data_IF_809721029934
#
_entry.id   IF_809721029934
#
_cell.length_a   1.000
_cell.length_b   1.000
_cell.length_c   1.000
_cell.angle_alpha   90.00
_cell.angle_beta   90.00
_cell.angle_gamma   90.00
#
_symmetry.space_group_name_H-M   'P 1'
#
loop_
_entity.id
_entity.type
_entity.pdbx_description
1 polymer ?
2 polymer ?
3 polymer ?
4 non-polymer ?
5 water ?
#
loop_
_entity_poly.entity_id
_entity_poly.type
_entity_poly.pdbx_seq_one_letter_code
_entity_poly.pdbx_strand_id
2 'polydeoxyribonucleotide' '(DG)(DC)(DG)(DA)(DC)(DA)(DG)' ?
3 'polydeoxyribonucleotide' '(DA)(DT)(DC)(DT)(DT)(DG)(DT)(DC)(DG)(DC)' ?
#
# COMPACT_ATOMS: atom_id res chain seq x y z
N UNK A 1 -56.84 9.43 32.67
CA UNK A 1 -56.78 8.65 31.42
C UNK A 1 -56.74 7.17 31.83
N UNK A 2 -57.83 6.46 31.58
CA UNK A 2 -57.98 5.06 31.96
C UNK A 2 -56.97 4.08 31.35
N UNK A 3 -57.11 2.81 31.77
CA UNK A 3 -56.29 1.70 31.29
C UNK A 3 -56.73 0.39 31.96
N UNK A 4 -56.04 -0.70 31.67
CA UNK A 4 -56.40 -2.00 32.26
C UNK A 4 -55.32 -2.60 33.14
N UNK A 5 -55.62 -2.82 34.40
CA UNK A 5 -54.66 -3.42 35.31
C UNK A 5 -54.64 -4.93 35.04
N UNK A 6 -53.72 -5.37 34.19
CA UNK A 6 -53.66 -6.77 33.82
C UNK A 6 -53.16 -7.75 34.90
N UNK A 7 -52.63 -7.23 36.00
CA UNK A 7 -52.12 -8.08 37.09
C UNK A 7 -51.64 -7.19 38.25
N UNK A 8 -51.01 -7.78 39.26
CA UNK A 8 -50.49 -6.99 40.38
C UNK A 8 -48.98 -6.78 40.19
N UNK A 9 -48.45 -5.68 40.71
CA UNK A 9 -47.02 -5.39 40.53
C UNK A 9 -46.04 -5.99 41.54
N UNK A 10 -46.42 -6.02 42.81
CA UNK A 10 -45.52 -6.57 43.81
C UNK A 10 -45.40 -8.09 43.74
N UNK A 11 -44.48 -8.57 42.91
CA UNK A 11 -44.26 -10.00 42.72
C UNK A 11 -42.76 -10.31 42.76
N UNK A 12 -42.39 -11.43 43.37
CA UNK A 12 -40.96 -11.76 43.42
C UNK A 12 -40.52 -11.97 41.99
N UNK A 13 -39.38 -11.38 41.60
CA UNK A 13 -38.84 -11.49 40.25
C UNK A 13 -39.31 -12.70 39.46
N UNK A 14 -39.21 -13.87 40.09
CA UNK A 14 -39.60 -15.11 39.43
C UNK A 14 -41.02 -15.15 38.86
N UNK A 15 -41.97 -14.61 39.61
CA UNK A 15 -43.37 -14.59 39.16
C UNK A 15 -43.49 -13.50 38.09
N UNK A 16 -42.85 -12.36 38.32
CA UNK A 16 -42.88 -11.25 37.39
C UNK A 16 -42.47 -11.73 36.00
N UNK A 17 -41.53 -12.66 35.94
CA UNK A 17 -41.06 -13.21 34.67
C UNK A 17 -42.10 -14.13 34.03
N UNK A 18 -42.79 -14.90 34.87
CA UNK A 18 -43.83 -15.78 34.36
C UNK A 18 -44.94 -14.90 33.84
N UNK A 19 -45.11 -13.73 34.46
CA UNK A 19 -46.14 -12.79 34.02
C UNK A 19 -45.77 -12.28 32.62
N UNK A 20 -44.48 -11.99 32.42
CA UNK A 20 -43.99 -11.48 31.15
C UNK A 20 -44.12 -12.47 30.01
N UNK A 21 -43.77 -13.72 30.25
CA UNK A 21 -43.89 -14.72 29.19
C UNK A 21 -45.34 -14.91 28.78
N UNK A 22 -46.24 -14.74 29.74
CA UNK A 22 -47.65 -14.89 29.44
C UNK A 22 -48.16 -13.72 28.61
N UNK A 23 -47.76 -12.52 29.00
CA UNK A 23 -48.17 -11.30 28.31
C UNK A 23 -47.66 -11.20 26.87
N UNK A 24 -46.40 -11.58 26.64
CA UNK A 24 -45.81 -11.51 25.30
C UNK A 24 -46.73 -12.09 24.24
N UNK A 25 -47.61 -12.99 24.67
CA UNK A 25 -48.54 -13.65 23.77
C UNK A 25 -49.67 -12.76 23.23
N UNK A 26 -49.85 -11.59 23.82
CA UNK A 26 -50.91 -10.70 23.37
C UNK A 26 -50.40 -9.47 22.63
N UNK A 27 -49.18 -9.54 22.12
CA UNK A 27 -48.61 -8.39 21.41
C UNK A 27 -49.07 -8.36 19.95
N UNK A 28 -49.46 -7.17 19.50
CA UNK A 28 -49.91 -6.99 18.13
C UNK A 28 -48.92 -6.11 17.37
N UNK A 29 -48.04 -6.72 16.59
CA UNK A 29 -47.07 -5.96 15.79
C UNK A 29 -47.72 -5.61 14.46
N UNK A 30 -48.64 -4.67 14.51
CA UNK A 30 -49.36 -4.24 13.34
C UNK A 30 -48.67 -2.99 12.84
N UNK A 31 -48.99 -2.55 11.63
CA UNK A 31 -48.33 -1.33 11.14
C UNK A 31 -49.03 -0.09 11.65
N UNK A 32 -48.38 1.04 11.46
CA UNK A 32 -48.96 2.32 11.84
C UNK A 32 -48.69 3.27 10.69
N UNK A 33 -49.65 3.32 9.76
CA UNK A 33 -49.54 4.18 8.58
C UNK A 33 -50.15 5.56 8.83
N UNK A 34 -49.66 6.56 8.11
CA UNK A 34 -50.17 7.90 8.29
C UNK A 34 -49.44 8.60 9.41
N UNK A 35 -49.51 9.92 9.42
CA UNK A 35 -48.83 10.72 10.43
C UNK A 35 -49.70 10.89 11.69
N UNK A 36 -49.06 10.95 12.87
CA UNK A 36 -49.82 11.12 14.11
C UNK A 36 -50.07 12.59 14.47
N UNK A 37 -51.12 12.81 15.26
CA UNK A 37 -51.51 14.15 15.71
C UNK A 37 -50.93 14.47 17.08
N UNK A 38 -51.12 13.54 18.02
CA UNK A 38 -50.63 13.72 19.38
C UNK A 38 -49.61 12.64 19.73
N UNK A 39 -48.44 13.08 20.20
CA UNK A 39 -47.35 12.18 20.55
C UNK A 39 -46.76 12.48 21.93
N UNK A 40 -46.71 11.47 22.80
CA UNK A 40 -46.18 11.66 24.15
C UNK A 40 -44.85 10.93 24.48
N UNK A 41 -44.22 11.37 25.56
CA UNK A 41 -42.95 10.78 25.97
C UNK A 41 -42.89 10.61 27.48
N UNK A 42 -42.29 9.52 27.94
CA UNK A 42 -42.22 9.24 29.38
C UNK A 42 -40.82 9.03 29.95
N UNK A 43 -40.59 9.50 31.16
CA UNK A 43 -39.31 9.29 31.83
C UNK A 43 -39.43 9.45 33.33
N UNK A 44 -38.46 8.89 34.07
CA UNK A 44 -38.42 8.97 35.52
C UNK A 44 -37.06 9.39 36.02
N UNK A 45 -37.07 10.14 37.12
CA UNK A 45 -35.84 10.59 37.79
C UNK A 45 -36.00 10.00 39.18
N UNK A 46 -34.95 10.04 39.99
CA UNK A 46 -35.01 9.49 41.35
C UNK A 46 -34.47 10.44 42.40
N UNK A 47 -35.37 11.22 43.03
CA UNK A 47 -34.96 12.18 44.07
C UNK A 47 -34.41 11.49 45.29
N UNK A 48 -34.87 10.27 45.55
CA UNK A 48 -34.39 9.54 46.70
C UNK A 48 -34.11 8.09 46.39
N UNK A 49 -33.36 7.43 47.27
CA UNK A 49 -33.02 6.03 47.09
C UNK A 49 -34.25 5.27 46.61
N UNK A 50 -35.33 5.41 47.36
CA UNK A 50 -36.57 4.73 47.04
C UNK A 50 -37.73 5.68 46.76
N UNK A 51 -37.44 6.74 46.00
CA UNK A 51 -38.46 7.70 45.63
C UNK A 51 -38.24 8.13 44.19
N UNK A 52 -39.24 7.90 43.35
CA UNK A 52 -39.13 8.29 41.96
C UNK A 52 -40.18 9.31 41.55
N UNK A 53 -39.83 10.17 40.60
CA UNK A 53 -40.74 11.18 40.08
C UNK A 53 -40.98 10.92 38.58
N UNK A 54 -42.20 10.47 38.25
CA UNK A 54 -42.60 10.17 36.86
C UNK A 54 -43.15 11.41 36.14
N UNK A 55 -42.98 11.47 34.81
CA UNK A 55 -43.44 12.61 34.01
C UNK A 55 -43.87 12.24 32.57
N UNK A 56 -45.03 12.75 32.15
CA UNK A 56 -45.53 12.49 30.81
C UNK A 56 -45.71 13.81 30.03
N UNK A 57 -45.11 13.87 28.85
CA UNK A 57 -45.20 15.04 28.00
C UNK A 57 -45.99 14.68 26.73
N UNK A 58 -47.04 15.45 26.43
CA UNK A 58 -47.83 15.22 25.22
C UNK A 58 -47.51 16.34 24.27
N UNK A 59 -47.09 16.00 23.05
CA UNK A 59 -46.74 17.01 22.05
C UNK A 59 -47.60 17.01 20.80
N UNK A 60 -47.68 18.18 20.17
CA UNK A 60 -48.45 18.39 18.95
C UNK A 60 -47.49 18.12 17.79
N UNK A 61 -47.89 17.25 16.87
CA UNK A 61 -47.04 16.94 15.71
C UNK A 61 -47.67 17.51 14.43
N UNK A 62 -46.84 18.05 13.52
CA UNK A 62 -45.38 18.18 13.58
C UNK A 62 -44.79 19.49 14.09
N UNK A 63 -45.57 20.29 14.81
CA UNK A 63 -45.06 21.56 15.32
C UNK A 63 -44.24 21.37 16.61
N UNK A 64 -44.25 20.15 17.13
CA UNK A 64 -43.52 19.83 18.35
C UNK A 64 -43.91 20.76 19.50
N UNK A 65 -45.18 21.16 19.54
CA UNK A 65 -45.62 22.05 20.59
C UNK A 65 -46.08 21.25 21.81
N UNK A 66 -45.75 21.74 23.00
CA UNK A 66 -46.11 21.08 24.25
C UNK A 66 -47.55 21.42 24.64
N UNK A 67 -48.43 20.43 24.51
CA UNK A 67 -49.84 20.61 24.82
C UNK A 67 -50.28 20.24 26.25
N UNK A 68 -49.50 19.43 26.97
CA UNK A 68 -49.86 19.04 28.35
C UNK A 68 -48.75 18.28 29.09
N UNK A 69 -48.66 18.47 30.39
CA UNK A 69 -47.63 17.81 31.19
C UNK A 69 -48.08 17.46 32.60
N UNK A 70 -48.14 16.17 32.91
CA UNK A 70 -48.53 15.70 34.23
C UNK A 70 -47.36 14.97 34.89
N UNK A 71 -47.47 14.72 36.20
CA UNK A 71 -46.43 14.03 36.93
C UNK A 71 -46.98 13.29 38.16
N UNK A 72 -46.10 12.64 38.90
CA UNK A 72 -46.50 11.89 40.09
C UNK A 72 -45.25 11.41 40.82
N UNK A 73 -45.04 11.90 42.04
CA UNK A 73 -43.88 11.50 42.82
C UNK A 73 -44.33 10.44 43.83
N UNK A 74 -43.53 9.39 44.01
CA UNK A 74 -43.90 8.34 44.94
C UNK A 74 -42.80 7.36 45.32
N UNK A 75 -43.16 6.37 46.12
CA UNK A 75 -42.22 5.36 46.61
C UNK A 75 -41.85 4.32 45.57
N UNK A 76 -40.63 3.78 45.67
CA UNK A 76 -40.16 2.75 44.74
C UNK A 76 -39.53 1.63 45.55
N UNK A 77 -40.12 0.44 45.50
CA UNK A 77 -39.59 -0.69 46.27
C UNK A 77 -38.87 -1.75 45.44
N UNK A 78 -39.43 -2.11 44.28
CA UNK A 78 -38.85 -3.09 43.35
C UNK A 78 -37.52 -2.55 42.83
N UNK A 79 -36.41 -3.28 43.10
CA UNK A 79 -35.08 -2.86 42.65
C UNK A 79 -34.87 -2.97 41.14
N UNK A 80 -33.86 -2.28 40.63
CA UNK A 80 -33.57 -2.37 39.20
C UNK A 80 -32.93 -3.72 38.85
N UNK A 81 -33.48 -4.38 37.84
CA UNK A 81 -32.94 -5.66 37.41
C UNK A 81 -33.09 -5.76 35.90
N UNK A 82 -31.97 -5.73 35.18
CA UNK A 82 -32.03 -5.81 33.72
C UNK A 82 -33.10 -6.79 33.27
N UNK A 83 -33.98 -6.35 32.39
CA UNK A 83 -35.05 -7.20 31.88
C UNK A 83 -36.36 -7.15 32.66
N UNK A 84 -36.35 -6.47 33.80
CA UNK A 84 -37.53 -6.35 34.65
C UNK A 84 -37.78 -4.90 35.06
N UNK A 85 -37.58 -3.97 34.13
CA UNK A 85 -37.78 -2.56 34.42
C UNK A 85 -39.23 -2.15 34.59
N UNK A 86 -40.14 -2.76 33.84
CA UNK A 86 -41.56 -2.42 33.97
C UNK A 86 -42.04 -2.48 35.43
N UNK A 87 -41.53 -3.44 36.19
CA UNK A 87 -41.95 -3.57 37.59
C UNK A 87 -41.31 -2.52 38.49
N UNK A 88 -40.61 -1.56 37.89
CA UNK A 88 -39.97 -0.53 38.68
C UNK A 88 -40.54 0.83 38.30
N UNK A 89 -40.34 1.22 37.05
CA UNK A 89 -40.82 2.50 36.57
C UNK A 89 -42.27 2.43 36.09
N UNK A 90 -42.76 1.21 35.88
CA UNK A 90 -44.11 1.02 35.39
C UNK A 90 -45.25 1.53 36.24
N UNK A 91 -45.35 1.11 37.51
CA UNK A 91 -46.44 1.57 38.36
C UNK A 91 -46.57 3.08 38.53
N UNK A 92 -45.46 3.75 38.76
CA UNK A 92 -45.49 5.20 38.97
C UNK A 92 -45.92 5.95 37.71
N UNK A 93 -45.66 5.34 36.57
CA UNK A 93 -46.04 5.94 35.30
C UNK A 93 -47.57 5.92 35.22
N UNK A 94 -48.14 4.75 35.50
CA UNK A 94 -49.58 4.61 35.45
C UNK A 94 -50.29 5.58 36.40
N UNK A 95 -49.63 5.96 37.51
CA UNK A 95 -50.22 6.92 38.44
C UNK A 95 -50.25 8.30 37.78
N UNK A 96 -49.25 8.59 36.97
CA UNK A 96 -49.17 9.86 36.26
C UNK A 96 -50.15 9.82 35.10
N UNK A 97 -50.27 8.65 34.46
CA UNK A 97 -51.16 8.45 33.32
C UNK A 97 -52.62 8.76 33.68
N UNK A 98 -52.98 8.51 34.93
CA UNK A 98 -54.34 8.77 35.37
C UNK A 98 -54.64 10.26 35.35
N UNK A 99 -53.60 11.07 35.52
CA UNK A 99 -53.77 12.52 35.54
C UNK A 99 -53.85 13.14 34.15
N UNK A 100 -53.49 12.35 33.13
CA UNK A 100 -53.47 12.84 31.75
C UNK A 100 -54.86 13.02 31.14
N UNK A 101 -55.04 14.10 30.38
CA UNK A 101 -56.33 14.36 29.76
C UNK A 101 -56.40 14.21 28.24
N UNK A 102 -55.28 14.47 27.56
CA UNK A 102 -55.21 14.34 26.10
C UNK A 102 -54.95 12.88 25.76
N UNK A 103 -55.52 12.42 24.65
CA UNK A 103 -55.34 11.03 24.23
C UNK A 103 -54.17 10.92 23.26
N UNK A 104 -53.08 10.27 23.67
CA UNK A 104 -51.94 10.15 22.78
C UNK A 104 -52.26 9.18 21.64
N UNK A 105 -51.64 9.40 20.47
CA UNK A 105 -51.83 8.51 19.33
C UNK A 105 -50.74 7.44 19.42
N UNK A 106 -49.63 7.81 20.05
CA UNK A 106 -48.50 6.92 20.25
C UNK A 106 -47.60 7.47 21.35
N UNK A 107 -47.32 6.64 22.36
CA UNK A 107 -46.48 7.04 23.49
C UNK A 107 -45.09 6.48 23.27
N UNK A 108 -44.07 7.22 23.71
CA UNK A 108 -42.69 6.77 23.56
C UNK A 108 -41.92 6.70 24.87
N UNK A 109 -41.41 5.51 25.18
CA UNK A 109 -40.66 5.26 26.42
C UNK A 109 -39.13 5.34 26.36
N UNK A 110 -38.53 5.46 27.54
CA UNK A 110 -37.08 5.53 27.70
C UNK A 110 -36.61 4.10 28.05
N UNK A 111 -36.68 3.19 27.08
CA UNK A 111 -36.28 1.82 27.32
C UNK A 111 -36.62 0.93 26.14
N UNK A 112 -36.26 -0.35 26.21
CA UNK A 112 -36.55 -1.27 25.11
C UNK A 112 -38.03 -1.60 24.92
N UNK A 113 -38.32 -2.17 23.75
CA UNK A 113 -39.66 -2.59 23.41
C UNK A 113 -39.60 -4.07 23.09
N UNK A 114 -39.51 -4.39 21.80
CA UNK A 114 -39.46 -5.77 21.36
C UNK A 114 -38.10 -6.38 21.70
N UNK A 115 -37.04 -5.57 21.64
CA UNK A 115 -35.68 -6.00 21.93
C UNK A 115 -35.48 -6.27 23.42
N UNK A 116 -35.99 -7.42 23.84
CA UNK A 116 -35.99 -7.84 25.23
C UNK A 116 -35.81 -9.34 25.22
N UNK A 117 -35.22 -9.91 26.28
CA UNK A 117 -35.00 -11.37 26.33
C UNK A 117 -36.27 -12.20 26.11
N UNK A 118 -37.42 -11.67 26.52
CA UNK A 118 -38.69 -12.37 26.40
C UNK A 118 -39.67 -11.64 25.50
N UNK A 119 -39.15 -10.70 24.72
CA UNK A 119 -39.96 -9.92 23.78
C UNK A 119 -41.02 -9.06 24.47
N UNK A 120 -40.71 -8.55 25.67
CA UNK A 120 -41.66 -7.71 26.40
C UNK A 120 -40.99 -6.65 27.29
N UNK A 121 -40.33 -5.68 26.65
CA UNK A 121 -39.70 -4.61 27.41
C UNK A 121 -40.77 -3.70 27.96
N UNK A 122 -40.40 -2.73 28.77
CA UNK A 122 -41.37 -1.81 29.35
C UNK A 122 -42.32 -1.21 28.29
N UNK A 123 -41.82 -0.91 27.11
CA UNK A 123 -42.67 -0.33 26.07
C UNK A 123 -43.80 -1.30 25.70
N UNK A 124 -43.42 -2.55 25.46
CA UNK A 124 -44.37 -3.62 25.15
C UNK A 124 -45.42 -3.74 26.27
N UNK A 125 -44.91 -3.97 27.48
CA UNK A 125 -45.70 -4.12 28.70
C UNK A 125 -46.72 -3.02 28.94
N UNK A 126 -46.35 -1.75 28.75
CA UNK A 126 -47.26 -0.63 28.97
C UNK A 126 -48.29 -0.49 27.86
N UNK A 127 -47.88 -0.76 26.64
CA UNK A 127 -48.81 -0.66 25.54
C UNK A 127 -49.99 -1.58 25.80
N UNK A 128 -49.72 -2.79 26.31
CA UNK A 128 -50.79 -3.74 26.59
C UNK A 128 -51.82 -3.19 27.60
N UNK A 129 -51.34 -2.47 28.61
CA UNK A 129 -52.18 -1.87 29.66
C UNK A 129 -53.06 -0.72 29.14
N UNK A 130 -52.43 0.31 28.58
CA UNK A 130 -53.11 1.49 28.07
C UNK A 130 -53.66 1.32 26.65
N UNK A 131 -53.50 0.14 26.06
CA UNK A 131 -53.97 -0.11 24.70
C UNK A 131 -53.94 1.08 23.74
N UNK A 132 -52.72 1.50 23.40
CA UNK A 132 -52.47 2.60 22.46
C UNK A 132 -51.17 2.13 21.80
N UNK A 133 -50.87 2.58 20.56
CA UNK A 133 -49.60 2.13 19.96
C UNK A 133 -48.38 2.72 20.68
N UNK A 134 -47.39 1.87 21.00
CA UNK A 134 -46.20 2.34 21.71
C UNK A 134 -44.85 1.95 21.12
N UNK A 135 -43.84 2.76 21.42
CA UNK A 135 -42.46 2.55 20.95
C UNK A 135 -41.44 2.67 22.10
N UNK A 136 -40.33 1.94 21.98
CA UNK A 136 -39.29 1.98 22.99
C UNK A 136 -38.02 2.58 22.43
N UNK A 137 -37.50 3.64 23.05
CA UNK A 137 -36.26 4.28 22.61
C UNK A 137 -35.24 4.22 23.74
N UNK A 138 -34.24 3.35 23.61
CA UNK A 138 -33.21 3.20 24.64
C UNK A 138 -31.82 3.74 24.21
N UNK A 139 -30.99 4.10 25.19
CA UNK A 139 -29.67 4.66 24.92
C UNK A 139 -28.50 3.66 24.95
N UNK A 140 -28.80 2.40 25.22
CA UNK A 140 -27.79 1.35 25.26
C UNK A 140 -28.45 0.01 24.98
N UNK A 141 -27.64 -0.99 24.64
CA UNK A 141 -28.15 -2.31 24.30
C UNK A 141 -28.52 -3.18 25.48
N UNK A 142 -29.53 -4.03 25.29
CA UNK A 142 -29.95 -4.96 26.32
C UNK A 142 -29.96 -6.34 25.71
N UNK A 143 -30.61 -6.45 24.55
CA UNK A 143 -30.76 -7.71 23.85
C UNK A 143 -30.66 -7.54 22.35
N UNK A 144 -30.20 -8.60 21.67
CA UNK A 144 -30.06 -8.55 20.23
C UNK A 144 -28.65 -8.23 19.78
N UNK A 145 -28.36 -8.55 18.52
CA UNK A 145 -27.05 -8.31 17.91
C UNK A 145 -27.17 -7.38 16.70
N UNK A 146 -26.10 -6.67 16.38
CA UNK A 146 -26.12 -5.77 15.24
C UNK A 146 -24.74 -5.41 14.65
N UNK A 147 -24.72 -4.44 13.74
CA UNK A 147 -23.50 -3.96 13.09
C UNK A 147 -23.44 -2.47 13.32
N UNK A 148 -22.56 -2.03 14.20
CA UNK A 148 -22.44 -0.60 14.50
C UNK A 148 -22.44 0.26 13.23
N UNK A 149 -23.49 1.05 13.03
CA UNK A 149 -23.57 1.91 11.85
C UNK A 149 -22.45 2.93 11.74
N UNK A 150 -22.29 3.50 10.55
CA UNK A 150 -21.26 4.49 10.30
C UNK A 150 -21.49 5.64 11.26
N UNK A 151 -20.49 6.50 11.41
CA UNK A 151 -20.64 7.63 12.29
C UNK A 151 -21.17 8.79 11.47
N UNK A 152 -22.01 8.48 10.50
CA UNK A 152 -22.58 9.51 9.65
C UNK A 152 -24.00 9.83 10.11
N UNK A 153 -24.25 11.13 10.27
CA UNK A 153 -25.51 11.70 10.75
C UNK A 153 -26.84 10.95 10.59
N UNK A 154 -27.00 10.04 9.63
CA UNK A 154 -28.27 9.33 9.55
C UNK A 154 -28.20 7.82 9.35
N UNK A 155 -27.00 7.26 9.46
CA UNK A 155 -26.76 5.82 9.27
C UNK A 155 -27.55 4.91 10.20
N UNK A 156 -27.71 3.66 9.79
CA UNK A 156 -28.42 2.72 10.63
C UNK A 156 -28.24 1.25 10.25
N UNK A 157 -28.63 0.38 11.18
CA UNK A 157 -28.55 -1.09 11.03
C UNK A 157 -29.75 -1.72 11.72
N UNK A 158 -29.98 -3.00 11.48
CA UNK A 158 -31.10 -3.72 12.10
C UNK A 158 -30.62 -4.44 13.38
N UNK A 159 -31.54 -4.57 14.33
CA UNK A 159 -31.27 -5.26 15.59
C UNK A 159 -31.82 -6.67 15.45
N UNK A 160 -30.94 -7.67 15.48
CA UNK A 160 -31.41 -9.05 15.31
C UNK A 160 -31.41 -9.95 16.52
N UNK A 161 -32.31 -10.92 16.43
CA UNK A 161 -32.48 -11.99 17.42
C UNK A 161 -32.36 -13.16 16.44
N UNK A 162 -31.13 -13.41 16.00
CA UNK A 162 -30.90 -14.46 15.04
C UNK A 162 -31.19 -13.96 13.64
N UNK A 163 -32.20 -14.54 13.01
CA UNK A 163 -32.59 -14.13 11.66
C UNK A 163 -33.82 -13.23 11.75
N UNK A 164 -34.40 -13.19 12.94
CA UNK A 164 -35.58 -12.39 13.24
C UNK A 164 -35.21 -10.93 13.52
N UNK A 165 -35.90 -10.00 12.86
CA UNK A 165 -35.65 -8.58 13.07
C UNK A 165 -36.54 -8.13 14.23
N UNK A 166 -35.93 -7.49 15.22
CA UNK A 166 -36.62 -7.03 16.43
C UNK A 166 -36.45 -5.52 16.74
N UNK A 167 -35.81 -4.78 15.84
CA UNK A 167 -35.61 -3.35 16.05
C UNK A 167 -34.51 -2.84 15.13
N UNK A 168 -33.81 -1.77 15.54
CA UNK A 168 -32.75 -1.19 14.72
C UNK A 168 -31.94 -0.14 15.49
N UNK A 169 -30.68 0.03 15.13
CA UNK A 169 -29.77 1.00 15.79
C UNK A 169 -29.56 2.20 14.87
N UNK A 170 -29.90 3.40 15.34
CA UNK A 170 -29.78 4.61 14.52
C UNK A 170 -28.79 5.62 15.06
N UNK A 171 -27.96 6.22 14.21
CA UNK A 171 -27.06 7.24 14.72
C UNK A 171 -27.69 8.60 14.39
N UNK A 172 -28.46 9.14 15.33
CA UNK A 172 -29.13 10.40 15.13
C UNK A 172 -28.22 11.61 15.33
N UNK A 173 -26.96 11.36 15.68
CA UNK A 173 -26.03 12.44 15.89
C UNK A 173 -24.59 12.00 15.74
N UNK A 174 -23.80 12.79 15.02
CA UNK A 174 -22.41 12.47 14.77
C UNK A 174 -21.60 12.60 16.05
N UNK A 175 -20.52 11.82 16.13
CA UNK A 175 -19.67 11.84 17.29
C UNK A 175 -20.29 11.20 18.53
N UNK A 176 -21.62 11.11 18.55
CA UNK A 176 -22.34 10.51 19.69
C UNK A 176 -22.77 9.08 19.37
N UNK A 177 -23.12 8.32 20.41
CA UNK A 177 -23.55 6.93 20.26
C UNK A 177 -24.99 6.76 19.74
N UNK A 178 -25.26 5.67 19.00
CA UNK A 178 -26.59 5.37 18.44
C UNK A 178 -27.65 5.11 19.52
N UNK A 179 -28.91 5.12 19.10
CA UNK A 179 -30.04 4.87 20.00
C UNK A 179 -30.66 3.54 19.59
N UNK A 180 -31.38 2.87 20.48
CA UNK A 180 -31.95 1.55 20.13
C UNK A 180 -33.47 1.48 20.07
N UNK A 181 -33.99 1.49 18.84
CA UNK A 181 -35.43 1.47 18.59
C UNK A 181 -36.06 0.12 18.34
N UNK A 182 -37.23 -0.12 18.97
CA UNK A 182 -38.00 -1.36 18.80
C UNK A 182 -39.46 -1.13 19.17
N UNK A 183 -40.39 -1.78 18.44
CA UNK A 183 -41.85 -1.67 18.66
C UNK A 183 -42.40 -2.12 19.99
N UNK A 184 -43.44 -1.43 20.46
CA UNK A 184 -44.05 -1.82 21.71
C UNK A 184 -45.23 -2.71 21.37
N UNK A 185 -46.41 -2.12 21.35
CA UNK A 185 -47.62 -2.86 21.01
C UNK A 185 -48.41 -2.06 19.98
N UNK A 186 -49.02 -2.77 19.03
CA UNK A 186 -49.77 -2.12 17.96
C UNK A 186 -48.74 -1.26 17.23
N UNK A 187 -47.65 -1.91 16.82
CA UNK A 187 -46.57 -1.22 16.13
C UNK A 187 -45.58 -2.24 15.60
N UNK A 188 -44.84 -1.85 14.57
CA UNK A 188 -43.83 -2.73 13.98
C UNK A 188 -42.52 -1.99 13.69
N UNK A 189 -41.50 -2.73 13.26
CA UNK A 189 -40.19 -2.18 12.99
C UNK A 189 -40.20 -1.02 12.00
N UNK A 190 -40.48 -1.34 10.73
CA UNK A 190 -40.50 -0.33 9.70
C UNK A 190 -41.26 0.95 10.06
N UNK A 191 -42.28 0.83 10.92
CA UNK A 191 -43.05 2.02 11.30
C UNK A 191 -42.30 2.83 12.34
N UNK A 192 -41.87 2.16 13.42
CA UNK A 192 -41.16 2.83 14.50
C UNK A 192 -39.94 3.60 14.05
N UNK A 193 -39.16 3.03 13.13
CA UNK A 193 -37.97 3.70 12.64
C UNK A 193 -38.38 4.98 11.93
N UNK A 194 -39.42 4.86 11.12
CA UNK A 194 -40.02 5.94 10.35
C UNK A 194 -40.39 7.09 11.27
N UNK A 195 -41.27 6.78 12.22
CA UNK A 195 -41.75 7.74 13.20
C UNK A 195 -40.62 8.33 14.03
N UNK A 196 -39.80 7.47 14.62
CA UNK A 196 -38.69 7.95 15.45
C UNK A 196 -37.71 8.85 14.69
N UNK A 197 -37.46 8.54 13.43
CA UNK A 197 -36.57 9.36 12.64
C UNK A 197 -37.25 10.73 12.51
N UNK A 198 -38.58 10.70 12.55
CA UNK A 198 -39.41 11.89 12.44
C UNK A 198 -39.44 12.75 13.71
N UNK A 199 -39.31 12.14 14.88
CA UNK A 199 -39.38 12.91 16.11
C UNK A 199 -38.03 13.43 16.64
N UNK A 200 -36.98 13.27 15.84
CA UNK A 200 -35.64 13.69 16.26
C UNK A 200 -35.09 14.90 15.51
N UNK A 201 -35.23 16.08 16.09
CA UNK A 201 -34.73 17.31 15.45
C UNK A 201 -33.22 17.26 15.23
N UNK A 202 -32.74 17.90 14.15
CA UNK A 202 -31.31 17.96 13.80
C UNK A 202 -30.45 18.56 14.89
N UNK A 203 -29.32 17.91 15.17
CA UNK A 203 -28.42 18.42 16.19
C UNK A 203 -28.51 17.75 17.56
N UNK A 204 -29.56 16.95 17.77
CA UNK A 204 -29.75 16.25 19.04
C UNK A 204 -29.71 14.74 18.87
N UNK A 205 -29.29 14.04 19.93
CA UNK A 205 -29.20 12.58 19.92
C UNK A 205 -30.54 11.91 20.19
N UNK A 206 -31.28 12.44 21.16
CA UNK A 206 -32.56 11.87 21.56
C UNK A 206 -33.82 12.61 21.07
N UNK A 207 -34.84 11.85 20.62
CA UNK A 207 -36.11 12.41 20.12
C UNK A 207 -36.84 13.27 21.15
N UNK A 208 -37.61 14.24 20.67
CA UNK A 208 -38.32 15.15 21.56
C UNK A 208 -39.24 14.57 22.62
N UNK A 209 -40.06 13.56 22.28
CA UNK A 209 -40.92 13.03 23.34
C UNK A 209 -40.12 12.74 24.62
N UNK A 210 -39.12 11.89 24.49
CA UNK A 210 -38.28 11.50 25.62
C UNK A 210 -37.29 12.55 26.08
N UNK A 211 -36.76 13.33 25.15
CA UNK A 211 -35.78 14.35 25.49
C UNK A 211 -36.37 15.48 26.33
N UNK A 212 -37.67 15.70 26.22
CA UNK A 212 -38.32 16.74 27.03
C UNK A 212 -38.83 16.13 28.33
N UNK A 213 -39.33 14.90 28.22
CA UNK A 213 -39.86 14.16 29.38
C UNK A 213 -38.78 13.99 30.42
N UNK A 214 -37.54 13.94 29.96
CA UNK A 214 -36.39 13.77 30.82
C UNK A 214 -36.07 15.11 31.47
N UNK A 215 -35.91 16.15 30.65
CA UNK A 215 -35.60 17.50 31.12
C UNK A 215 -36.53 17.87 32.29
N UNK A 216 -37.83 17.68 32.10
CA UNK A 216 -38.78 17.99 33.17
C UNK A 216 -38.57 17.03 34.33
N UNK A 217 -38.22 15.79 34.01
CA UNK A 217 -37.98 14.76 35.01
C UNK A 217 -36.86 15.13 35.98
N UNK A 218 -35.81 15.78 35.47
CA UNK A 218 -34.69 16.21 36.30
C UNK A 218 -34.97 17.55 36.97
N UNK A 219 -35.50 18.47 36.18
CA UNK A 219 -35.82 19.81 36.65
C UNK A 219 -36.79 19.81 37.84
N UNK A 220 -37.87 19.04 37.73
CA UNK A 220 -38.87 18.95 38.79
C UNK A 220 -38.31 18.38 40.10
N UNK A 221 -37.09 17.85 40.02
CA UNK A 221 -36.43 17.26 41.19
C UNK A 221 -35.75 18.41 41.92
N UNK A 222 -35.92 19.61 41.38
CA UNK A 222 -35.37 20.83 41.95
C UNK A 222 -36.39 21.96 41.75
N UNK A 223 -36.15 22.80 40.74
CA UNK A 223 -37.04 23.91 40.47
C UNK A 223 -37.89 23.82 39.20
N UNK A 224 -38.98 23.21 39.26
N UNK B 1 27.85 -9.68 -13.81
CA UNK B 1 28.62 -8.54 -13.25
C UNK B 1 27.84 -7.24 -13.49
N UNK B 2 28.14 -6.21 -12.69
CA UNK B 2 27.44 -4.92 -12.80
C UNK B 2 28.25 -3.84 -13.50
N UNK B 3 27.60 -2.75 -13.87
CA UNK B 3 28.24 -1.63 -14.54
C UNK B 3 27.37 -0.40 -14.54
N UNK B 4 27.95 0.77 -14.80
CA UNK B 4 27.18 2.01 -14.83
C UNK B 4 26.76 2.34 -16.26
N UNK B 5 25.46 2.32 -16.51
CA UNK B 5 24.97 2.68 -17.83
C UNK B 5 25.00 4.21 -17.82
N UNK B 6 26.10 4.76 -18.36
CA UNK B 6 26.34 6.20 -18.41
C UNK B 6 25.49 7.02 -19.38
N UNK B 7 25.18 6.47 -20.55
CA UNK B 7 24.38 7.22 -21.51
C UNK B 7 23.58 6.32 -22.43
N UNK B 8 22.86 6.94 -23.37
CA UNK B 8 22.05 6.22 -24.34
C UNK B 8 22.98 5.79 -25.49
N UNK B 9 22.64 4.69 -26.18
CA UNK B 9 23.47 4.22 -27.29
C UNK B 9 22.92 4.52 -28.67
N UNK B 10 21.60 4.50 -28.81
CA UNK B 10 21.00 4.76 -30.11
C UNK B 10 21.10 6.25 -30.46
N UNK B 11 22.33 6.71 -30.73
CA UNK B 11 22.59 8.10 -31.05
C UNK B 11 23.15 8.33 -32.45
N UNK B 12 22.93 9.52 -33.03
CA UNK B 12 23.48 9.75 -34.36
C UNK B 12 24.96 10.15 -34.20
N UNK B 13 25.80 9.80 -35.18
CA UNK B 13 27.23 10.11 -35.15
C UNK B 13 27.63 11.46 -34.54
N UNK B 14 27.04 12.55 -35.02
CA UNK B 14 27.38 13.87 -34.52
C UNK B 14 27.23 13.96 -32.99
N UNK B 15 26.18 13.33 -32.47
CA UNK B 15 25.93 13.34 -31.03
C UNK B 15 26.87 12.38 -30.33
N UNK B 16 26.97 11.15 -30.85
CA UNK B 16 27.83 10.12 -30.28
C UNK B 16 29.23 10.66 -30.00
N UNK B 17 29.71 11.54 -30.87
CA UNK B 17 31.05 12.12 -30.69
C UNK B 17 31.06 13.15 -29.56
N UNK B 18 29.92 13.79 -29.32
CA UNK B 18 29.86 14.76 -28.25
C UNK B 18 30.08 14.03 -26.95
N UNK B 19 29.31 12.96 -26.73
CA UNK B 19 29.48 12.21 -25.51
C UNK B 19 30.96 11.81 -25.34
N UNK B 20 31.61 11.34 -26.41
CA UNK B 20 33.03 10.95 -26.32
C UNK B 20 33.90 12.09 -25.78
N UNK B 21 33.73 13.29 -26.33
CA UNK B 21 34.49 14.46 -25.89
C UNK B 21 34.31 14.77 -24.41
N UNK B 22 33.10 14.51 -23.89
CA UNK B 22 32.80 14.75 -22.48
C UNK B 22 33.42 13.70 -21.57
N UNK B 23 33.22 12.44 -21.94
CA UNK B 23 33.76 11.33 -21.17
C UNK B 23 35.28 11.32 -21.04
N UNK B 24 35.98 11.81 -22.06
CA UNK B 24 37.45 11.79 -22.00
C UNK B 24 37.98 12.49 -20.76
N UNK B 25 37.14 13.35 -20.17
CA UNK B 25 37.52 14.11 -18.98
C UNK B 25 37.57 13.27 -17.70
N UNK B 26 36.98 12.08 -17.76
CA UNK B 26 36.92 11.19 -16.61
C UNK B 26 37.93 10.05 -16.58
N UNK B 27 38.74 9.93 -17.61
CA UNK B 27 39.75 8.87 -17.65
C UNK B 27 40.92 9.17 -16.70
N UNK B 28 41.36 8.16 -15.96
CA UNK B 28 42.47 8.35 -15.04
C UNK B 28 43.61 7.44 -15.49
N UNK B 29 44.75 8.04 -15.84
CA UNK B 29 45.91 7.29 -16.27
C UNK B 29 46.80 7.04 -15.06
N UNK B 30 46.47 6.01 -14.29
CA UNK B 30 47.22 5.66 -13.09
C UNK B 30 47.96 4.34 -13.27
N UNK B 31 49.10 4.17 -12.60
CA UNK B 31 49.83 2.92 -12.74
C UNK B 31 49.04 1.76 -12.17
N UNK B 32 49.36 0.56 -12.59
CA UNK B 32 48.70 -0.62 -12.09
C UNK B 32 49.73 -1.21 -11.13
N UNK B 33 49.36 -1.31 -9.86
CA UNK B 33 50.28 -1.81 -8.85
C UNK B 33 50.35 -3.35 -8.78
N UNK B 34 51.53 -3.89 -9.09
CA UNK B 34 51.75 -5.33 -9.05
C UNK B 34 51.23 -6.17 -10.20
N UNK B 35 50.84 -7.40 -9.88
CA UNK B 35 50.32 -8.32 -10.88
C UNK B 35 48.91 -8.80 -10.55
N UNK B 36 48.09 -9.03 -11.58
CA UNK B 36 46.71 -9.49 -11.42
C UNK B 36 46.57 -11.00 -11.48
N UNK B 37 45.44 -11.48 -10.97
CA UNK B 37 45.14 -12.89 -10.97
C UNK B 37 44.16 -13.18 -12.08
N UNK B 38 43.04 -12.44 -12.10
CA UNK B 38 42.01 -12.64 -13.12
C UNK B 38 42.07 -11.60 -14.26
N UNK B 39 42.21 -12.09 -15.49
CA UNK B 39 42.30 -11.23 -16.66
C UNK B 39 41.25 -11.59 -17.70
N UNK B 40 40.53 -10.60 -18.20
CA UNK B 40 39.51 -10.86 -19.22
C UNK B 40 39.92 -10.40 -20.61
N UNK B 41 39.33 -11.03 -21.62
CA UNK B 41 39.62 -10.69 -22.99
C UNK B 41 38.28 -10.57 -23.70
N UNK B 42 38.10 -9.54 -24.54
CA UNK B 42 36.80 -9.38 -25.22
C UNK B 42 36.86 -9.23 -26.73
N UNK B 43 35.90 -9.84 -27.42
CA UNK B 43 35.86 -9.73 -28.88
C UNK B 43 34.43 -10.00 -29.37
N UNK B 44 34.19 -9.74 -30.64
CA UNK B 44 32.88 -9.98 -31.25
C UNK B 44 33.04 -10.47 -32.69
N UNK B 45 32.09 -11.25 -33.16
CA UNK B 45 32.10 -11.74 -34.54
C UNK B 45 30.73 -11.36 -35.10
N UNK B 46 30.45 -11.60 -36.37
CA UNK B 46 29.13 -11.21 -36.89
C UNK B 46 28.44 -12.22 -37.81
N UNK B 47 27.42 -12.93 -37.30
CA UNK B 47 26.70 -13.93 -38.10
C UNK B 47 25.98 -13.30 -39.28
N UNK B 48 25.31 -12.17 -39.04
CA UNK B 48 24.59 -11.50 -40.11
C UNK B 48 25.05 -10.06 -40.14
N UNK B 49 24.66 -9.31 -41.18
CA UNK B 49 25.08 -7.91 -41.30
C UNK B 49 24.63 -7.12 -40.08
N UNK B 50 23.46 -7.46 -39.54
CA UNK B 50 22.93 -6.76 -38.38
C UNK B 50 22.71 -7.74 -37.22
N UNK B 51 23.68 -8.63 -37.03
CA UNK B 51 23.62 -9.61 -35.96
C UNK B 51 25.03 -9.89 -35.48
N UNK B 52 25.30 -9.61 -34.20
CA UNK B 52 26.62 -9.85 -33.68
C UNK B 52 26.63 -10.90 -32.58
N UNK B 53 27.80 -11.49 -32.33
CA UNK B 53 27.95 -12.49 -31.28
C UNK B 53 29.17 -12.07 -30.45
N UNK B 54 28.96 -11.63 -29.22
CA UNK B 54 30.06 -11.19 -28.35
C UNK B 54 30.51 -12.31 -27.42
N UNK B 55 31.76 -12.26 -26.97
CA UNK B 55 32.29 -13.28 -26.06
C UNK B 55 33.30 -12.74 -25.04
N UNK B 56 33.15 -13.13 -23.78
CA UNK B 56 34.10 -12.70 -22.75
C UNK B 56 34.77 -13.92 -22.09
N UNK B 57 36.08 -13.92 -22.09
CA UNK B 57 36.85 -15.01 -21.52
C UNK B 57 37.71 -14.55 -20.33
N UNK B 58 37.71 -15.32 -19.24
CA UNK B 58 38.49 -15.00 -18.05
C UNK B 58 39.62 -16.02 -17.82
N UNK B 59 40.85 -15.54 -17.84
CA UNK B 59 42.01 -16.40 -17.64
C UNK B 59 42.65 -16.18 -16.27
N UNK B 60 43.28 -17.23 -15.75
CA UNK B 60 43.98 -17.14 -14.48
C UNK B 60 45.41 -16.80 -14.79
N UNK B 61 46.02 -15.91 -14.02
CA UNK B 61 47.40 -15.54 -14.30
C UNK B 61 48.38 -16.03 -13.25
N UNK B 62 49.53 -16.57 -13.68
CA UNK B 62 49.94 -16.72 -15.09
C UNK B 62 49.74 -18.10 -15.69
N UNK B 63 49.03 -18.96 -14.97
CA UNK B 63 48.78 -20.31 -15.46
C UNK B 63 48.11 -20.29 -16.83
N UNK B 64 47.39 -19.19 -17.09
CA UNK B 64 46.64 -18.97 -18.33
C UNK B 64 45.49 -19.94 -18.50
N UNK B 65 45.12 -20.61 -17.40
CA UNK B 65 44.04 -21.57 -17.43
C UNK B 65 42.68 -20.88 -17.57
N UNK B 66 41.88 -21.29 -18.54
CA UNK B 66 40.55 -20.71 -18.74
C UNK B 66 39.85 -20.81 -17.40
N UNK B 67 38.81 -20.01 -17.19
CA UNK B 67 38.06 -20.07 -15.93
C UNK B 67 36.59 -19.83 -16.21
N UNK B 68 36.28 -18.89 -17.07
CA UNK B 68 34.89 -18.61 -17.38
C UNK B 68 34.71 -18.05 -18.79
N UNK B 69 33.60 -18.43 -19.43
CA UNK B 69 33.32 -17.99 -20.78
C UNK B 69 31.84 -17.78 -21.02
N UNK B 70 31.47 -16.51 -21.23
CA UNK B 70 30.10 -16.12 -21.51
C UNK B 70 30.05 -15.51 -22.90
N UNK B 71 28.86 -15.48 -23.50
CA UNK B 71 28.67 -14.92 -24.83
C UNK B 71 27.27 -14.34 -24.96
N UNK B 72 26.93 -13.83 -26.14
CA UNK B 72 25.60 -13.25 -26.33
C UNK B 72 25.37 -12.77 -27.77
N UNK B 73 24.49 -13.46 -28.50
CA UNK B 73 24.17 -13.03 -29.86
C UNK B 73 23.27 -11.82 -29.66
N UNK B 74 22.74 -11.27 -30.75
CA UNK B 74 21.87 -10.12 -30.61
C UNK B 74 22.00 -9.14 -31.74
N UNK B 75 20.88 -8.53 -32.11
CA UNK B 75 20.84 -7.57 -33.19
C UNK B 75 21.77 -6.38 -33.01
N UNK B 76 22.29 -5.89 -34.14
CA UNK B 76 23.17 -4.73 -34.15
C UNK B 76 22.77 -3.81 -35.29
N UNK B 77 22.84 -2.51 -35.08
CA UNK B 77 22.42 -1.58 -36.13
C UNK B 77 23.24 -0.30 -36.24
N UNK B 78 24.32 -0.20 -35.48
CA UNK B 78 25.16 0.97 -35.58
C UNK B 78 26.25 0.62 -36.58
N UNK B 79 26.31 1.34 -37.70
CA UNK B 79 27.33 1.06 -38.71
C UNK B 79 28.77 1.22 -38.20
N UNK B 80 29.73 0.63 -38.89
CA UNK B 80 31.13 0.76 -38.46
C UNK B 80 31.80 2.03 -39.00
N UNK B 81 32.16 2.94 -38.10
CA UNK B 81 32.81 4.19 -38.48
C UNK B 81 34.09 4.33 -37.65
N UNK B 82 35.25 4.51 -38.29
CA UNK B 82 36.48 4.67 -37.51
C UNK B 82 36.32 5.72 -36.42
N UNK B 83 36.75 5.41 -35.20
CA UNK B 83 36.62 6.39 -34.11
C UNK B 83 35.36 6.26 -33.29
N UNK B 84 34.42 5.42 -33.74
CA UNK B 84 33.17 5.19 -33.04
C UNK B 84 32.88 3.72 -32.94
N UNK B 85 33.92 2.91 -32.77
CA UNK B 85 33.75 1.47 -32.66
C UNK B 85 32.89 1.03 -31.47
N UNK B 86 33.04 1.70 -30.33
CA UNK B 86 32.27 1.35 -29.13
C UNK B 86 30.75 1.38 -29.38
N UNK B 87 30.26 2.37 -30.10
CA UNK B 87 28.85 2.45 -30.37
C UNK B 87 28.31 1.29 -31.19
N UNK B 88 29.19 0.38 -31.62
CA UNK B 88 28.75 -0.76 -32.42
C UNK B 88 28.99 -2.08 -31.70
N UNK B 89 30.18 -2.23 -31.11
CA UNK B 89 30.50 -3.45 -30.38
C UNK B 89 30.27 -3.23 -28.88
N UNK B 90 30.04 -1.98 -28.51
CA UNK B 90 29.81 -1.65 -27.11
C UNK B 90 28.61 -2.33 -26.48
N UNK B 91 27.38 -1.93 -26.83
CA UNK B 91 26.16 -2.52 -26.26
C UNK B 91 26.17 -4.04 -26.08
N UNK B 92 26.32 -4.77 -27.17
CA UNK B 92 26.31 -6.24 -27.11
C UNK B 92 27.31 -6.84 -26.09
N UNK B 93 28.46 -6.21 -25.91
CA UNK B 93 29.45 -6.69 -24.95
C UNK B 93 28.90 -6.54 -23.53
N UNK B 94 28.58 -5.31 -23.14
CA UNK B 94 28.05 -5.03 -21.81
C UNK B 94 26.93 -6.02 -21.47
N UNK B 95 26.26 -6.51 -22.51
CA UNK B 95 25.18 -7.47 -22.38
C UNK B 95 25.73 -8.83 -21.92
N UNK B 96 26.86 -9.25 -22.49
CA UNK B 96 27.47 -10.52 -22.13
C UNK B 96 28.14 -10.40 -20.77
N UNK B 97 28.54 -9.18 -20.43
CA UNK B 97 29.20 -8.88 -19.18
C UNK B 97 28.24 -9.06 -18.03
N UNK B 98 26.94 -9.02 -18.34
CA UNK B 98 25.90 -9.20 -17.33
C UNK B 98 25.89 -10.63 -16.83
N UNK B 99 26.10 -11.58 -17.73
CA UNK B 99 26.11 -12.97 -17.38
C UNK B 99 27.37 -13.34 -16.58
N UNK B 100 28.46 -12.62 -16.81
CA UNK B 100 29.72 -12.86 -16.13
C UNK B 100 29.60 -12.80 -14.60
N UNK B 101 30.13 -13.81 -13.91
CA UNK B 101 30.07 -13.80 -12.46
C UNK B 101 31.43 -13.44 -11.86
N UNK B 102 32.49 -14.01 -12.41
CA UNK B 102 33.85 -13.73 -11.95
C UNK B 102 34.23 -12.26 -12.20
N UNK B 103 34.96 -11.66 -11.26
CA UNK B 103 35.37 -10.27 -11.45
C UNK B 103 36.82 -10.19 -11.93
N UNK B 104 37.05 -9.46 -13.03
CA UNK B 104 38.38 -9.29 -13.61
C UNK B 104 39.20 -8.17 -12.96
N UNK B 105 40.50 -8.39 -12.85
CA UNK B 105 41.41 -7.41 -12.27
C UNK B 105 41.76 -6.38 -13.34
N UNK B 106 41.68 -6.83 -14.59
CA UNK B 106 41.96 -6.01 -15.76
C UNK B 106 41.30 -6.67 -16.98
N UNK B 107 40.80 -5.85 -17.89
CA UNK B 107 40.17 -6.37 -19.11
C UNK B 107 40.92 -5.87 -20.33
N UNK B 108 40.98 -6.71 -21.36
CA UNK B 108 41.66 -6.38 -22.60
C UNK B 108 40.67 -6.38 -23.76
N UNK B 109 40.65 -5.28 -24.52
CA UNK B 109 39.75 -5.15 -25.68
C UNK B 109 40.45 -5.27 -27.03
N UNK B 110 39.71 -5.80 -28.00
CA UNK B 110 40.18 -5.97 -29.36
C UNK B 110 39.94 -4.64 -30.11
N UNK B 111 40.79 -3.66 -29.84
CA UNK B 111 40.68 -2.36 -30.47
C UNK B 111 41.49 -1.35 -29.67
N UNK B 112 41.50 -0.09 -30.08
CA UNK B 112 42.29 0.95 -29.39
C UNK B 112 41.79 1.30 -28.00
N UNK B 113 42.62 2.05 -27.29
CA UNK B 113 42.31 2.55 -25.97
C UNK B 113 42.54 4.06 -26.02
N UNK B 114 43.62 4.53 -25.39
CA UNK B 114 43.96 5.95 -25.36
C UNK B 114 44.37 6.47 -26.75
N UNK B 115 44.96 5.61 -27.56
CA UNK B 115 45.40 6.01 -28.91
C UNK B 115 44.19 6.08 -29.84
N UNK B 116 43.47 7.19 -29.70
CA UNK B 116 42.24 7.46 -30.43
C UNK B 116 42.25 8.96 -30.71
N UNK B 117 41.58 9.39 -31.80
CA UNK B 117 41.49 10.80 -32.22
C UNK B 117 40.94 11.73 -31.15
N UNK B 118 40.12 11.19 -30.24
CA UNK B 118 39.53 11.98 -29.17
C UNK B 118 39.90 11.44 -27.80
N UNK B 119 40.95 10.64 -27.77
CA UNK B 119 41.45 10.01 -26.56
C UNK B 119 40.39 9.19 -25.80
N UNK B 120 39.69 8.34 -26.54
CA UNK B 120 38.69 7.48 -25.95
C UNK B 120 38.32 6.37 -26.92
N UNK B 121 39.12 5.31 -26.92
CA UNK B 121 38.83 4.18 -27.76
C UNK B 121 37.85 3.31 -26.97
N UNK B 122 37.39 2.22 -27.59
CA UNK B 122 36.46 1.33 -26.93
C UNK B 122 37.03 0.82 -25.58
N UNK B 123 38.33 0.57 -25.52
CA UNK B 123 38.91 0.12 -24.25
C UNK B 123 38.73 1.17 -23.16
N UNK B 124 38.89 2.44 -23.51
CA UNK B 124 38.72 3.54 -22.55
C UNK B 124 37.26 3.74 -22.20
N UNK B 125 36.43 3.77 -23.25
CA UNK B 125 35.00 3.98 -23.09
C UNK B 125 34.32 2.93 -22.22
N UNK B 126 34.59 1.64 -22.48
CA UNK B 126 33.99 0.59 -21.67
C UNK B 126 34.64 0.60 -20.29
N UNK B 127 35.86 1.10 -20.23
CA UNK B 127 36.52 1.17 -18.94
C UNK B 127 35.75 2.08 -18.01
N UNK B 128 35.23 3.19 -18.53
CA UNK B 128 34.47 4.12 -17.70
C UNK B 128 33.20 3.51 -17.14
N UNK B 129 32.67 2.51 -17.85
CA UNK B 129 31.45 1.82 -17.46
C UNK B 129 31.70 0.80 -16.37
N UNK B 130 32.49 -0.22 -16.70
CA UNK B 130 32.78 -1.31 -15.77
C UNK B 130 33.71 -0.95 -14.60
N UNK B 131 34.31 0.24 -14.66
CA UNK B 131 35.20 0.72 -13.61
C UNK B 131 36.23 -0.29 -13.10
N UNK B 132 37.05 -0.81 -14.00
CA UNK B 132 38.14 -1.76 -13.70
C UNK B 132 39.27 -1.34 -14.65
N UNK B 133 40.54 -1.58 -14.28
CA UNK B 133 41.55 -1.15 -15.24
C UNK B 133 41.36 -1.82 -16.61
N UNK B 134 41.61 -1.05 -17.69
CA UNK B 134 41.45 -1.55 -19.06
C UNK B 134 42.64 -1.28 -19.99
N UNK B 135 42.80 -2.14 -20.98
CA UNK B 135 43.88 -2.02 -21.98
C UNK B 135 43.37 -2.35 -23.37
N UNK B 136 43.71 -1.49 -24.33
CA UNK B 136 43.30 -1.70 -25.70
C UNK B 136 44.47 -2.19 -26.53
N UNK B 137 44.28 -3.33 -27.21
CA UNK B 137 45.31 -3.92 -28.07
C UNK B 137 44.72 -4.04 -29.46
N UNK B 138 45.31 -3.31 -30.41
CA UNK B 138 44.82 -3.29 -31.78
C UNK B 138 45.82 -3.93 -32.76
N UNK B 139 45.27 -4.50 -33.84
CA UNK B 139 46.10 -5.16 -34.85
C UNK B 139 46.50 -4.26 -36.01
N UNK B 140 46.06 -3.01 -35.96
CA UNK B 140 46.37 -2.03 -36.98
C UNK B 140 46.33 -0.67 -36.33
N UNK B 141 46.86 0.34 -36.99
CA UNK B 141 46.87 1.70 -36.44
C UNK B 141 45.60 2.49 -36.75
N UNK B 142 45.18 3.33 -35.80
CA UNK B 142 44.01 4.17 -36.00
C UNK B 142 44.43 5.63 -35.91
N UNK B 143 45.30 5.91 -34.94
CA UNK B 143 45.76 7.27 -34.69
C UNK B 143 47.13 7.25 -33.98
N UNK B 144 47.96 8.24 -34.28
CA UNK B 144 49.27 8.31 -33.66
C UNK B 144 50.40 8.14 -34.66
N UNK B 145 51.57 8.67 -34.33
CA UNK B 145 52.74 8.57 -35.20
C UNK B 145 53.83 7.76 -34.49
N UNK B 146 54.55 6.92 -35.22
CA UNK B 146 55.58 6.10 -34.58
C UNK B 146 56.72 5.71 -35.50
N UNK B 147 57.73 5.06 -34.92
CA UNK B 147 58.88 4.54 -35.68
C UNK B 147 58.82 3.02 -35.52
N UNK B 148 58.70 2.30 -36.63
CA UNK B 148 58.62 0.85 -36.53
C UNK B 148 59.73 0.34 -35.65
N UNK B 149 59.47 -0.75 -34.92
CA UNK B 149 60.49 -1.33 -34.05
C UNK B 149 61.21 -2.41 -34.86
N UNK B 150 62.30 -2.96 -34.33
CA UNK B 150 63.05 -3.98 -35.04
C UNK B 150 62.27 -5.29 -35.14
N UNK B 151 62.64 -6.13 -36.10
CA UNK B 151 61.97 -7.40 -36.27
C UNK B 151 62.50 -8.42 -35.25
N UNK B 152 63.05 -7.90 -34.15
CA UNK B 152 63.56 -8.74 -33.10
C UNK B 152 62.47 -8.85 -32.05
N UNK B 153 62.14 -10.07 -31.65
CA UNK B 153 61.10 -10.31 -30.67
C UNK B 153 61.13 -9.28 -29.54
N UNK B 154 59.95 -9.01 -28.99
CA UNK B 154 59.79 -8.05 -27.90
C UNK B 154 60.41 -6.68 -28.06
N UNK B 155 60.55 -6.20 -29.29
CA UNK B 155 61.08 -4.85 -29.52
C UNK B 155 59.90 -3.90 -29.52
N UNK B 156 60.13 -2.62 -29.28
CA UNK B 156 59.02 -1.67 -29.26
C UNK B 156 59.41 -0.23 -29.54
N UNK B 157 58.39 0.62 -29.62
CA UNK B 157 58.56 2.05 -29.86
C UNK B 157 57.42 2.78 -29.17
N UNK B 158 57.59 4.08 -28.97
CA UNK B 158 56.55 4.89 -28.34
C UNK B 158 55.66 5.51 -29.41
N UNK B 159 54.34 5.36 -29.24
CA UNK B 159 53.36 5.91 -30.18
C UNK B 159 53.03 7.32 -29.68
N UNK B 160 53.33 8.35 -30.48
CA UNK B 160 53.07 9.73 -30.06
C UNK B 160 51.87 10.37 -30.71
N UNK B 161 51.35 11.42 -30.07
CA UNK B 161 50.23 12.18 -30.59
C UNK B 161 50.85 13.55 -30.81
N UNK B 162 52.16 13.55 -30.93
CA UNK B 162 52.91 14.77 -31.14
C UNK B 162 54.00 14.77 -30.10
N UNK B 163 53.83 15.57 -29.05
CA UNK B 163 54.83 15.63 -28.00
C UNK B 163 54.55 14.55 -26.96
N UNK B 164 53.28 14.24 -26.75
CA UNK B 164 52.90 13.25 -25.77
C UNK B 164 52.88 11.81 -26.26
N UNK B 165 53.21 10.90 -25.35
CA UNK B 165 53.22 9.47 -25.64
C UNK B 165 51.83 8.91 -25.30
N UNK B 166 51.17 8.35 -26.32
CA UNK B 166 49.83 7.81 -26.13
C UNK B 166 49.73 6.29 -26.15
N UNK B 167 50.87 5.62 -26.25
CA UNK B 167 50.88 4.17 -26.28
C UNK B 167 52.20 3.67 -26.84
N UNK B 168 52.24 2.42 -27.27
CA UNK B 168 53.47 1.90 -27.83
C UNK B 168 53.21 0.86 -28.92
N UNK B 169 54.22 0.62 -29.74
CA UNK B 169 54.11 -0.36 -30.82
C UNK B 169 55.09 -1.47 -30.45
N UNK B 170 54.59 -2.68 -30.29
CA UNK B 170 55.44 -3.80 -29.92
C UNK B 170 55.49 -4.90 -30.97
N UNK B 171 56.65 -5.53 -31.10
CA UNK B 171 56.85 -6.65 -32.04
C UNK B 171 56.76 -7.94 -31.24
N UNK B 172 55.58 -8.51 -31.11
CA UNK B 172 55.46 -9.72 -30.34
C UNK B 172 55.98 -10.96 -31.06
N UNK B 173 56.04 -10.93 -32.38
CA UNK B 173 56.54 -12.07 -33.15
C UNK B 173 57.13 -11.61 -34.48
N UNK B 174 58.37 -12.02 -34.74
CA UNK B 174 59.04 -11.64 -35.98
C UNK B 174 58.43 -12.36 -37.16
N UNK B 175 58.33 -11.65 -38.28
CA UNK B 175 57.74 -12.21 -39.47
C UNK B 175 56.36 -11.59 -39.60
N UNK B 176 55.81 -11.23 -38.45
CA UNK B 176 54.50 -10.60 -38.37
C UNK B 176 54.64 -9.10 -38.07
N UNK B 177 53.54 -8.37 -38.19
CA UNK B 177 53.59 -6.94 -37.92
C UNK B 177 53.37 -6.69 -36.43
N UNK B 178 53.73 -5.49 -35.95
CA UNK B 178 53.56 -5.18 -34.54
C UNK B 178 52.11 -4.86 -34.19
N UNK B 179 51.76 -4.99 -32.91
CA UNK B 179 50.41 -4.70 -32.45
C UNK B 179 50.49 -3.35 -31.76
N UNK B 180 49.33 -2.73 -31.51
CA UNK B 180 49.29 -1.42 -30.87
C UNK B 180 48.67 -1.51 -29.49
N UNK B 181 49.37 -1.00 -28.49
CA UNK B 181 48.91 -1.05 -27.12
C UNK B 181 48.80 0.33 -26.50
N UNK B 182 47.64 0.63 -25.92
CA UNK B 182 47.44 1.91 -25.28
C UNK B 182 46.53 1.69 -24.07
N UNK B 183 46.65 2.54 -23.04
CA UNK B 183 45.84 2.45 -21.82
C UNK B 183 44.37 2.78 -21.97
N UNK B 184 43.52 1.99 -21.32
CA UNK B 184 42.08 2.21 -21.38
C UNK B 184 41.69 3.21 -20.31
N UNK B 185 41.32 2.71 -19.14
CA UNK B 185 40.94 3.53 -17.98
C UNK B 185 41.61 2.90 -16.75
N UNK B 186 42.04 3.73 -15.79
CA UNK B 186 42.72 3.22 -14.59
C UNK B 186 43.91 2.41 -15.05
N UNK B 187 44.77 3.03 -15.87
CA UNK B 187 45.94 2.35 -16.41
C UNK B 187 46.74 3.36 -17.20
N UNK B 188 48.05 3.12 -17.33
CA UNK B 188 48.90 4.03 -18.08
C UNK B 188 49.80 3.29 -19.04
N UNK B 189 50.60 4.05 -19.77
CA UNK B 189 51.49 3.50 -20.77
C UNK B 189 52.52 2.49 -20.27
N UNK B 190 53.26 2.83 -19.22
CA UNK B 190 54.28 1.91 -18.74
C UNK B 190 53.73 0.59 -18.21
N UNK B 191 52.53 0.63 -17.66
CA UNK B 191 51.93 -0.56 -17.13
C UNK B 191 51.39 -1.43 -18.26
N UNK B 192 50.59 -0.83 -19.14
CA UNK B 192 50.00 -1.56 -20.26
C UNK B 192 51.03 -2.32 -21.07
N UNK B 193 52.24 -1.80 -21.15
CA UNK B 193 53.28 -2.45 -21.93
C UNK B 193 53.80 -3.73 -21.30
N UNK B 194 54.22 -3.66 -20.04
CA UNK B 194 54.73 -4.85 -19.37
C UNK B 194 53.64 -5.89 -19.14
N UNK B 195 52.42 -5.41 -19.01
CA UNK B 195 51.30 -6.30 -18.79
C UNK B 195 50.97 -7.04 -20.08
N UNK B 196 50.84 -6.29 -21.16
CA UNK B 196 50.51 -6.89 -22.45
C UNK B 196 51.66 -7.80 -22.87
N UNK B 197 52.87 -7.39 -22.53
CA UNK B 197 54.03 -8.20 -22.87
C UNK B 197 53.91 -9.55 -22.18
N UNK B 198 53.76 -9.52 -20.87
CA UNK B 198 53.65 -10.75 -20.08
C UNK B 198 52.52 -11.70 -20.52
N UNK B 199 51.51 -11.19 -21.22
CA UNK B 199 50.38 -12.02 -21.65
C UNK B 199 50.54 -12.71 -23.01
N UNK B 200 51.62 -12.42 -23.72
CA UNK B 200 51.82 -13.04 -25.02
C UNK B 200 52.87 -14.13 -24.96
N UNK B 201 52.46 -15.36 -25.27
CA UNK B 201 53.35 -16.51 -25.22
C UNK B 201 54.27 -16.53 -26.44
N UNK B 202 55.55 -16.88 -26.23
CA UNK B 202 56.52 -16.93 -27.33
C UNK B 202 55.96 -17.73 -28.50
N UNK B 203 56.11 -17.18 -29.70
CA UNK B 203 55.61 -17.87 -30.88
C UNK B 203 54.28 -17.35 -31.36
N UNK B 204 53.69 -16.42 -30.61
CA UNK B 204 52.41 -15.84 -30.97
C UNK B 204 52.44 -14.31 -31.01
N UNK B 205 51.59 -13.73 -31.85
CA UNK B 205 51.51 -12.28 -32.01
C UNK B 205 50.41 -11.60 -31.18
N UNK B 206 49.36 -12.33 -30.83
CA UNK B 206 48.26 -11.77 -30.05
C UNK B 206 48.18 -12.32 -28.63
N UNK B 207 48.02 -11.44 -27.62
CA UNK B 207 47.92 -11.85 -26.21
C UNK B 207 46.76 -12.80 -25.98
N UNK B 208 46.99 -13.81 -25.15
CA UNK B 208 45.96 -14.83 -24.86
C UNK B 208 44.52 -14.39 -24.60
N UNK B 209 44.30 -13.33 -23.78
CA UNK B 209 42.90 -12.93 -23.52
C UNK B 209 42.12 -12.64 -24.80
N UNK B 210 42.73 -11.81 -25.64
CA UNK B 210 42.12 -11.42 -26.89
C UNK B 210 42.22 -12.51 -27.93
N UNK B 211 43.29 -13.29 -27.92
CA UNK B 211 43.48 -14.38 -28.87
C UNK B 211 42.45 -15.49 -28.60
N UNK B 212 42.21 -15.78 -27.33
CA UNK B 212 41.23 -16.80 -26.96
C UNK B 212 39.80 -16.31 -27.16
N UNK B 213 39.57 -15.02 -26.95
CA UNK B 213 38.24 -14.44 -27.12
C UNK B 213 37.82 -14.45 -28.59
N UNK B 214 38.79 -14.42 -29.49
CA UNK B 214 38.45 -14.43 -30.90
C UNK B 214 38.10 -15.84 -31.38
N UNK B 215 38.88 -16.83 -30.95
CA UNK B 215 38.62 -18.20 -31.34
C UNK B 215 37.16 -18.56 -31.06
N UNK B 216 36.74 -18.36 -29.83
CA UNK B 216 35.37 -18.67 -29.46
C UNK B 216 34.34 -17.94 -30.30
N UNK B 217 34.39 -16.61 -30.28
CA UNK B 217 33.44 -15.82 -31.05
C UNK B 217 33.35 -16.30 -32.50
N UNK B 218 34.47 -16.78 -33.01
CA UNK B 218 34.51 -17.26 -34.38
C UNK B 218 33.91 -18.66 -34.55
N UNK B 219 34.43 -19.66 -33.84
CA UNK B 219 33.90 -21.02 -33.96
C UNK B 219 32.46 -21.11 -33.44
N UNK B 220 32.19 -20.44 -32.33
CA UNK B 220 30.84 -20.44 -31.75
C UNK B 220 29.80 -19.99 -32.76
N UNK B 221 30.23 -19.24 -33.78
CA UNK B 221 29.33 -18.75 -34.81
C UNK B 221 28.88 -19.91 -35.69
N UNK B 222 29.65 -21.00 -35.66
CA UNK B 222 29.34 -22.18 -36.44
C UNK B 222 29.03 -23.31 -35.45
N UNK B 223 27.82 -23.26 -34.89
CA UNK B 223 27.42 -24.26 -33.91
C UNK B 223 27.69 -23.77 -32.49
N UNK B 224 28.88 -23.57 -32.13
#
# INVERSE_FOLDING_TARGET
>A
MDYRQLHRWDLPPEEAIKVQNELRKKIKLTPYEGEPEYVAGVDLSFPGKEEGLAVIVVLEYPSFKILEVVSERGEITFPYIPGLLAFREGPLFLKAWEKLRTKPDVVVFDGQGLAHPRKLGIASHMGLFIEIPTIGVAKSRLYGTFKMPEDKRCSWSYLYDGEEIIGCVIRTKEGSAPIFVSPGHLMDVESSKRLIKAFTLPGRRIPEPTRLAHIYTQRLKKGLF
>B
MDYRQLHRWDLPPEEAIKVQNELRKKIKLTPYEGEPEYVAGVDLSFPGKEEGLAVIVVLEYPSFKILEVVSERGEITFPYIPGLLAFREGPLFLKAWEKLRTKPDVVVFDGQGLAHPRKLGIASHMGLFIEIPTIGVAKSRLYGTFKMPEDKRCSWSYLYDGEEIIGCVIRTKEGSAPIFVSPGHLMDVESSKRLIKAFTLPGRRIPEPTRLAHIYTQRLKKGLF
#
